data_IF_647985238460
#
_entry.id   IF_647985238460
#
_cell.length_a   1.000
_cell.length_b   1.000
_cell.length_c   1.000
_cell.angle_alpha   90.00
_cell.angle_beta   90.00
_cell.angle_gamma   90.00
#
_symmetry.space_group_name_H-M   'P 1'
#
loop_
_entity.id
_entity.type
_entity.pdbx_description
1 polymer ?
#
# COMPACT_ATOMS: atom_id res chain seq x y z
N UNK A 1 -24.45 41.63 20.62
CA UNK A 1 -24.94 40.02 19.72
C UNK A 1 -23.88 39.22 19.46
N UNK A 2 -23.89 38.17 19.71
CA UNK A 2 -22.72 36.80 20.01
C UNK A 2 -21.43 36.98 19.41
N UNK A 3 -20.67 36.87 19.97
CA UNK A 3 -18.77 36.53 19.45
C UNK A 3 -19.25 35.07 19.03
N UNK A 4 -17.84 34.95 17.37
CA UNK A 4 -17.80 34.09 17.36
C UNK A 4 -16.23 33.18 17.68
N UNK A 5 -16.01 33.66 18.41
CA UNK A 5 -14.99 32.80 18.90
C UNK A 5 -14.37 31.53 19.56
N UNK A 6 -15.05 30.46 18.94
CA UNK A 6 -15.13 29.41 19.66
C UNK A 6 -15.05 28.39 18.52
N UNK A 7 -14.80 28.62 17.47
CA UNK A 7 -13.63 27.37 16.87
C UNK A 7 -12.59 26.90 17.25
N UNK A 8 -11.54 27.71 17.64
CA UNK A 8 -9.83 27.33 17.69
C UNK A 8 -9.87 27.14 18.80
N UNK A 9 -10.91 26.64 19.85
CA UNK A 9 -10.51 26.47 21.43
C UNK A 9 -10.68 24.50 21.07
N UNK A 10 -11.75 24.15 20.30
CA UNK A 10 -12.20 23.08 20.51
C UNK A 10 -11.33 21.97 19.72
N UNK A 11 -10.32 22.16 19.09
CA UNK A 11 -9.40 21.66 18.33
C UNK A 11 -8.20 20.99 19.12
N UNK A 12 -8.08 22.06 19.67
CA UNK A 12 -7.04 22.17 21.00
C UNK A 12 -6.88 20.84 22.32
N UNK A 13 -8.10 20.87 22.60
CA UNK A 13 -8.58 19.91 23.41
C UNK A 13 -8.43 17.86 23.73
N UNK A 14 -8.82 18.13 21.99
CA UNK A 14 -8.62 16.34 21.36
C UNK A 14 -6.71 15.72 21.67
N UNK A 15 -5.89 16.19 21.93
CA UNK A 15 -4.67 16.34 21.78
C UNK A 15 -3.60 15.90 23.08
N UNK A 16 -4.67 15.81 23.60
CA UNK A 16 -3.96 15.23 25.42
C UNK A 16 -4.69 14.10 25.80
N UNK A 17 -3.99 13.01 24.86
CA UNK A 17 -4.47 11.52 25.58
C UNK A 17 -4.65 10.41 24.57
N UNK A 18 -3.32 9.37 24.59
CA UNK A 18 -3.63 7.82 24.60
C UNK A 18 -2.23 7.52 25.26
N UNK A 19 -1.94 6.54 25.74
CA UNK A 19 -0.85 5.94 26.04
C UNK A 19 0.31 5.81 25.34
N UNK A 20 1.27 5.42 26.08
CA UNK A 20 2.38 4.90 25.99
C UNK A 20 2.50 3.36 25.20
N UNK A 21 2.76 2.76 24.20
CA UNK A 21 2.72 1.38 23.95
C UNK A 21 3.74 0.58 24.01
N UNK A 22 4.67 0.52 24.72
CA UNK A 22 6.01 -0.67 24.73
C UNK A 22 5.44 -1.58 23.76
N UNK A 23 5.99 -1.89 22.27
CA UNK A 23 5.83 -2.51 21.79
C UNK A 23 7.11 -3.50 21.96
N UNK A 24 7.33 -4.62 22.70
CA UNK A 24 8.08 -5.86 22.87
C UNK A 24 8.31 -6.40 21.78
N UNK A 25 9.99 -6.12 21.36
CA UNK A 25 10.86 -6.95 20.31
C UNK A 25 11.06 -8.07 20.27
N UNK A 26 9.39 -8.97 19.28
CA UNK A 26 9.46 -10.08 19.03
C UNK A 26 10.75 -9.89 17.81
N UNK A 27 11.87 -10.37 17.78
CA UNK A 27 12.95 -10.64 17.17
C UNK A 27 12.68 -11.67 16.16
N UNK A 28 11.89 -11.01 15.38
CA UNK A 28 11.26 -11.99 13.85
C UNK A 28 12.73 -12.97 13.35
N UNK A 29 12.66 -14.13 13.72
CA UNK A 29 14.11 -15.23 12.58
C UNK A 29 14.10 -14.34 10.92
N UNK A 30 14.86 -14.07 10.45
CA UNK A 30 15.32 -13.58 9.49
C UNK A 30 15.43 -14.53 8.59
N UNK A 31 14.37 -15.45 8.40
CA UNK A 31 14.64 -16.63 7.10
C UNK A 31 14.91 -15.69 6.20
N UNK A 32 16.26 -16.00 5.33
CA UNK A 32 16.67 -15.24 4.32
C UNK A 32 15.95 -15.49 2.87
N UNK A 33 15.34 -14.32 2.65
CA UNK A 33 14.20 -14.48 1.50
C UNK A 33 15.00 -14.96 0.22
N UNK A 34 14.58 -15.84 -0.26
CA UNK A 34 15.19 -15.81 -2.26
C UNK A 34 14.50 -14.39 -2.63
N UNK A 35 15.64 -13.37 -3.06
CA UNK A 35 15.36 -11.97 -3.16
C UNK A 35 14.10 -12.26 -4.04
N UNK A 36 12.94 -11.69 -3.65
CA UNK A 36 12.03 -12.09 -4.40
C UNK A 36 12.22 -10.60 -6.10
N UNK A 37 12.41 -11.45 -6.70
CA UNK A 37 12.65 -10.24 -7.86
C UNK A 37 11.29 -9.18 -8.27
N UNK A 38 11.08 -7.94 -8.42
CA UNK A 38 9.87 -7.73 -8.44
C UNK A 38 10.06 -7.34 -9.76
N UNK A 39 8.89 -7.83 -11.01
CA UNK A 39 8.76 -7.21 -12.35
C UNK A 39 8.64 -6.26 -12.50
N UNK A 40 9.80 -6.06 -13.63
CA UNK A 40 10.23 -4.18 -14.23
C UNK A 40 8.79 -3.89 -14.71
N UNK A 41 7.67 -4.51 -15.30
CA UNK A 41 6.67 -3.72 -16.07
C UNK A 41 5.40 -2.99 -14.78
N UNK A 42 6.02 -3.86 -13.82
CA UNK A 42 4.96 -3.32 -12.88
C UNK A 42 5.76 -2.03 -12.24
N UNK A 43 6.97 -1.91 -11.69
CA UNK A 43 7.57 -0.42 -11.93
C UNK A 43 7.29 0.55 -12.62
N UNK A 44 7.02 -0.06 -14.28
CA UNK A 44 6.80 1.18 -15.42
C UNK A 44 5.42 1.44 -15.09
N UNK A 45 4.37 0.87 -14.44
CA UNK A 45 2.81 0.96 -14.12
C UNK A 45 2.72 2.75 -13.44
N UNK A 46 3.99 2.88 -12.95
CA UNK A 46 3.71 3.95 -12.14
C UNK A 46 4.65 4.72 -12.30
N UNK A 47 3.81 5.92 -12.30
CA UNK A 47 4.57 7.03 -13.53
C UNK A 47 5.52 8.00 -12.19
N UNK A 48 4.95 8.32 -11.47
CA UNK A 48 5.94 8.96 -10.42
C UNK A 48 6.27 8.30 -9.18
N UNK A 49 7.31 7.28 -9.09
CA UNK A 49 8.05 6.43 -8.29
C UNK A 49 7.98 6.93 -6.67
N UNK A 50 8.58 8.41 -6.72
CA UNK A 50 8.80 8.61 -5.46
C UNK A 50 7.85 8.88 -4.43
N UNK A 51 6.58 9.11 -5.56
CA UNK A 51 5.53 9.51 -4.75
C UNK A 51 4.44 8.52 -4.14
N UNK A 52 4.77 7.58 -4.88
CA UNK A 52 4.39 6.41 -4.52
C UNK A 52 4.87 5.69 -3.60
N UNK A 53 6.25 5.21 -3.54
CA UNK A 53 6.61 4.94 -2.43
C UNK A 53 6.39 5.20 -1.14
N UNK A 54 6.09 6.73 -1.17
CA UNK A 54 5.60 7.42 0.01
C UNK A 54 4.69 6.87 0.30
N UNK A 55 3.51 6.62 -0.48
CA UNK A 55 2.01 6.11 0.02
C UNK A 55 2.24 4.96 0.12
N UNK A 56 3.29 4.14 -0.30
CA UNK A 56 3.50 2.89 -0.04
C UNK A 56 3.96 2.64 1.66
N UNK A 57 5.06 3.39 1.72
CA UNK A 57 5.14 3.06 3.34
C UNK A 57 4.30 3.74 4.21
N UNK A 58 3.67 4.62 3.82
CA UNK A 58 2.83 4.92 4.75
C UNK A 58 1.41 4.35 5.08
N UNK A 59 1.16 3.04 3.90
CA UNK A 59 0.18 1.89 3.97
C UNK A 59 1.26 1.05 4.74
N UNK A 60 1.83 0.63 4.89
CA UNK A 60 3.17 -0.69 5.44
C UNK A 60 3.24 -0.41 6.52
N UNK A 61 3.24 0.82 7.40
CA UNK A 61 3.34 0.98 8.98
C UNK A 61 1.92 1.05 9.35
N UNK A 62 0.86 0.76 8.49
CA UNK A 62 -0.41 0.78 9.07
C UNK A 62 -0.35 -1.05 8.99
N UNK A 63 -0.07 -2.06 8.23
CA UNK A 63 -0.46 -3.26 7.55
C UNK A 63 1.13 -3.94 7.58
N UNK A 64 1.61 -4.33 8.56
CA UNK A 64 3.06 -4.55 8.92
C UNK A 64 3.09 -6.21 7.79
N UNK A 65 1.81 -7.28 8.29
CA UNK A 65 1.66 -8.44 7.98
C UNK A 65 1.99 -8.62 6.39
N UNK A 66 1.63 -7.07 5.30
CA UNK A 66 2.14 -6.98 4.14
C UNK A 66 3.62 -6.42 3.69
N UNK A 67 4.32 -5.97 4.87
CA UNK A 67 5.49 -5.48 4.66
C UNK A 67 6.58 -6.58 4.01
N UNK A 68 6.06 -7.25 3.15
CA UNK A 68 6.72 -8.25 2.42
C UNK A 68 7.06 -8.64 1.06
N UNK A 69 7.71 -8.41 0.16
CA UNK A 69 7.78 -8.40 -1.06
C UNK A 69 6.78 -9.35 -1.67
N UNK A 70 7.54 -10.40 -1.49
CA UNK A 70 7.11 -11.97 -1.85
C UNK A 70 5.12 -12.16 -1.34
N UNK A 71 4.97 -11.58 0.03
CA UNK A 71 3.47 -11.21 0.12
C UNK A 71 2.68 -10.46 -0.76
N UNK A 72 3.61 -9.32 -0.91
CA UNK A 72 2.79 -8.06 -2.15
C UNK A 72 2.42 -8.86 -3.47
N UNK A 73 3.88 -9.92 -4.10
CA UNK A 73 3.36 -9.93 -5.35
C UNK A 73 2.50 -11.11 -5.13
N UNK A 74 2.09 -11.99 -4.27
CA UNK A 74 1.32 -13.04 -4.94
C UNK A 74 -0.03 -12.60 -4.15
N UNK A 75 -0.77 -10.96 -3.23
CA UNK A 75 -1.39 -10.59 -3.09
C UNK A 75 -2.13 -9.83 -4.61
N UNK A 76 -0.99 -9.03 -5.65
CA UNK A 76 -0.87 -8.69 -6.61
C UNK A 76 -1.49 -9.22 -7.84
N UNK A 77 -0.22 -10.62 -7.74
CA UNK A 77 -0.48 -11.85 -8.37
C UNK A 77 -2.33 -12.51 -8.44
N UNK A 78 -3.03 -12.81 -7.48
CA UNK A 78 -4.10 -13.33 -7.03
C UNK A 78 -5.10 -11.73 -7.68
N UNK A 79 -4.88 -10.76 -7.14
CA UNK A 79 -5.93 -9.49 -7.88
C UNK A 79 -5.79 -9.33 -9.15
N UNK A 80 -4.54 -9.90 -10.39
CA UNK A 80 -4.71 -10.49 -12.09
C UNK A 80 -5.25 -11.60 -12.42
N UNK A 81 -5.43 -12.77 -11.47
CA UNK A 81 -5.30 -13.75 -11.74
C UNK A 81 -7.29 -14.01 -11.48
N UNK A 82 -7.53 -12.93 -10.78
CA UNK A 82 -9.53 -13.06 -11.12
C UNK A 82 -9.61 -12.13 -12.03
N UNK A 83 -8.89 -11.51 -12.33
CA UNK A 83 -9.02 -10.56 -14.20
C UNK A 83 -8.71 -11.54 -15.25
N UNK A 84 -8.26 -12.96 -15.34
CA UNK A 84 -8.13 -13.90 -16.39
C UNK A 84 -6.61 -13.88 -16.34
N UNK A 85 -5.58 -13.69 -15.94
CA UNK A 85 -4.13 -14.23 -15.67
C UNK A 85 -3.78 -15.32 -15.31
N UNK A 86 -3.02 -15.74 -15.86
CA UNK A 86 -2.19 -16.98 -15.35
C UNK A 86 -0.76 -16.66 -14.90
N UNK A 87 -0.86 -16.05 -13.50
CA UNK A 87 0.35 -16.03 -12.92
C UNK A 87 1.17 -15.08 -13.73
N UNK A 88 1.91 -13.83 -12.49
CA UNK A 88 2.86 -12.98 -12.94
C UNK A 88 4.43 -12.92 -12.97
N UNK A 89 4.43 -14.42 -12.67
CA UNK A 89 6.36 -15.19 -12.91
C UNK A 89 6.49 -15.06 -14.18
N UNK A 90 6.14 -14.78 -15.37
CA UNK A 90 6.70 -14.68 -16.42
C UNK A 90 6.44 -13.99 -17.84
N UNK A 91 6.99 -12.84 -18.54
CA UNK A 91 6.55 -12.82 -20.38
C UNK A 91 5.43 -11.63 -20.10
N UNK A 92 5.73 -10.30 -20.80
CA UNK A 92 4.74 -9.09 -20.95
C UNK A 92 3.94 -8.60 -19.84
N UNK A 93 4.03 -7.22 -20.38
CA UNK A 93 3.37 -6.45 -19.22
C UNK A 93 2.10 -6.16 -19.18
N UNK A 94 1.65 -6.50 -18.35
CA UNK A 94 0.18 -6.70 -18.55
C UNK A 94 -1.16 -5.61 -17.83
N UNK A 95 -0.17 -4.30 -18.24
CA UNK A 95 -1.49 -2.91 -18.10
C UNK A 95 -2.58 -3.11 -17.97
N UNK A 96 -3.15 -3.83 -18.53
CA UNK A 96 -4.82 -4.17 -19.05
C UNK A 96 -5.16 -5.09 -18.27
N UNK A 97 -5.04 -5.72 -17.27
CA UNK A 97 -5.58 -6.31 -16.34
C UNK A 97 -4.65 -5.69 -15.26
N UNK A 98 -3.86 -4.76 -14.82
CA UNK A 98 -4.14 -4.46 -13.94
C UNK A 98 -4.73 -3.15 -13.63
N UNK A 99 -5.23 -2.47 -15.00
CA UNK A 99 -5.91 -1.27 -14.79
C UNK A 99 -7.30 -2.22 -14.57
N UNK A 100 -7.67 -3.08 -15.39
CA UNK A 100 -9.13 -4.04 -15.02
C UNK A 100 -8.99 -4.63 -13.52
N UNK A 101 -8.18 -4.81 -12.83
CA UNK A 101 -7.87 -5.46 -11.23
C UNK A 101 -8.34 -3.97 -10.35
N UNK A 102 -7.35 -2.63 -10.54
CA UNK A 102 -8.00 -1.47 -10.16
C UNK A 102 -9.03 -1.02 -10.11
N UNK A 103 -9.81 -1.51 -11.41
CA UNK A 103 -10.90 -1.07 -11.73
C UNK A 103 -12.22 -1.97 -10.99
N UNK A 104 -12.03 -3.30 -10.94
CA UNK A 104 -12.55 -4.32 -9.84
C UNK A 104 -12.94 -3.85 -8.65
N UNK A 105 -11.40 -3.38 -8.17
CA UNK A 105 -11.16 -3.52 -6.33
C UNK A 105 -12.21 -2.04 -6.29
N UNK A 106 -12.35 -1.15 -6.97
CA UNK A 106 -13.53 0.21 -6.88
C UNK A 106 -14.79 -0.14 -6.80
N UNK A 107 -14.87 -1.07 -8.21
CA UNK A 107 -16.18 -1.41 -8.33
C UNK A 107 -16.88 -1.96 -7.23
N UNK A 108 -16.07 -2.89 -6.57
CA UNK A 108 -16.03 -4.10 -5.25
C UNK A 108 -16.02 -3.45 -4.03
N UNK A 109 -15.48 -2.28 -3.98
CA UNK A 109 -15.53 -1.85 -2.58
C UNK A 109 -13.95 -2.24 -1.66
N UNK A 110 -12.92 -2.56 -2.50
CA UNK A 110 -12.13 -3.28 -1.97
C UNK A 110 -10.83 -2.11 -1.71
N UNK A 111 -11.33 -0.73 -1.12
CA UNK A 111 -10.43 0.52 -1.29
C UNK A 111 -9.34 0.52 0.03
N UNK A 112 -8.88 0.97 -0.06
CA UNK A 112 -8.10 1.50 1.40
C UNK A 112 -7.84 3.43 1.72
N UNK A 113 -8.00 3.44 2.60
CA UNK A 113 -7.97 4.93 3.01
C UNK A 113 -6.42 5.09 3.22
N UNK A 114 -5.71 5.98 2.69
CA UNK A 114 -4.21 6.41 3.19
C UNK A 114 -3.98 7.81 3.17
N UNK A 115 -3.58 8.47 4.30
CA UNK A 115 -3.68 10.22 4.15
C UNK A 115 -4.47 10.78 3.66
N UNK A 116 -5.92 10.52 3.84
CA UNK A 116 -6.97 10.66 3.11
C UNK A 116 -7.20 10.72 1.57
N UNK A 117 -6.64 10.24 1.51
CA UNK A 117 -6.98 9.38 0.00
C UNK A 117 -7.38 8.20 -0.33
N UNK A 118 -8.18 7.44 -1.45
CA UNK A 118 -9.31 6.12 -1.29
C UNK A 118 -8.25 6.06 -2.34
N UNK A 119 -7.42 4.82 -2.39
CA UNK A 119 -6.82 3.97 -3.59
C UNK A 119 -7.51 2.89 -3.54
N UNK A 120 -7.37 2.17 -4.48
CA UNK A 120 -7.64 0.71 -4.51
C UNK A 120 -6.82 -0.12 -3.96
N UNK A 121 -7.41 -1.42 -3.53
CA UNK A 121 -6.03 -2.52 -2.61
C UNK A 121 -4.91 -3.10 -3.81
N UNK A 122 -5.06 -3.38 -5.25
CA UNK A 122 -4.41 -3.43 -5.82
C UNK A 122 -3.73 -2.04 -6.20
N UNK A 123 -3.71 -0.86 -6.45
CA UNK A 123 -2.75 -0.19 -6.34
C UNK A 123 -1.88 0.23 -5.06
N UNK A 124 -2.35 0.41 -3.92
CA UNK A 124 -1.84 0.57 -3.18
C UNK A 124 -0.64 -0.45 -2.68
N UNK A 125 -1.00 -1.57 -2.97
CA UNK A 125 0.25 -2.37 -3.22
C UNK A 125 1.14 -2.61 -3.84
N UNK A 126 0.82 -2.43 -5.15
CA UNK A 126 1.72 -1.86 -6.18
C UNK A 126 2.63 -1.08 -5.85
N UNK A 127 2.38 0.39 -4.86
CA UNK A 127 3.22 1.11 -4.28
C UNK A 127 3.79 1.29 -3.17
N UNK A 128 2.94 0.29 -2.14
CA UNK A 128 4.03 -0.43 -1.46
C UNK A 128 4.87 -1.53 -1.97
N UNK A 129 5.27 -1.99 -3.42
CA UNK A 129 6.59 -2.54 -3.99
C UNK A 129 7.05 -1.86 -3.95
N UNK A 130 6.78 -0.55 -4.75
CA UNK A 130 7.55 0.69 -4.86
C UNK A 130 8.58 1.25 -3.39
N UNK A 131 8.16 1.01 -2.26
CA UNK A 131 8.77 1.11 -0.77
C UNK A 131 9.73 0.44 -0.14
N UNK A 132 9.64 -0.93 -1.11
CA UNK A 132 10.34 -2.07 -0.57
C UNK A 132 11.78 -2.11 -1.69
N UNK A 133 11.17 -2.02 -2.69
CA UNK A 133 12.20 -1.54 -3.57
C UNK A 133 13.80 -1.12 -3.27
N UNK A 134 14.70 -1.53 -3.92
CA UNK A 134 16.01 -0.67 -4.05
C UNK A 134 15.60 0.59 -4.71
N UNK A 135 15.90 1.85 -3.89
CA UNK A 135 15.75 3.27 -4.97
C UNK A 135 16.74 3.13 -5.69
N UNK A 136 17.15 2.45 -6.93
CA UNK A 136 18.42 2.51 -8.24
C UNK A 136 18.17 4.33 -8.75
#
# INVERSE_FOLDING_TARGET
MTTLSGRRAFLRALAAGVLLVEVGACEREAATPATARIPAWLLEAVGERTAAARIGRDYLLARPDEANVTVLLDRIDAALTHQGKTAVTGSAPDFALLDGAVRSDYAENNVVSVRGWILSSTEVRVYALLALAPQT
#
